data_IF_907421839778
#
_entry.id   IF_907421839778
#
_cell.length_a   1.000
_cell.length_b   1.000
_cell.length_c   1.000
_cell.angle_alpha   90.00
_cell.angle_beta   90.00
_cell.angle_gamma   90.00
#
_symmetry.space_group_name_H-M   'P 1'
#
loop_
_entity.id
_entity.type
_entity.pdbx_description
1 polymer ?
#
# COMPACT_ATOMS: atom_id res chain seq x y z
N UNK A 1 -2.64 -27.90 -11.82
CA UNK A 1 -1.82 -26.53 -11.35
C UNK A 1 -3.34 -25.68 -10.97
N UNK A 2 -3.60 -25.40 -9.95
CA UNK A 2 -4.85 -24.00 -9.74
C UNK A 2 -4.33 -23.24 -9.38
N UNK A 3 -5.27 -22.13 -10.43
CA UNK A 3 -5.01 -20.65 -9.80
C UNK A 3 -5.42 -20.28 -8.83
N UNK A 4 -4.87 -19.96 -7.71
CA UNK A 4 -5.09 -18.99 -6.62
C UNK A 4 -6.31 -18.13 -6.70
N UNK A 5 -7.94 -18.45 -5.99
CA UNK A 5 -9.28 -17.52 -6.42
C UNK A 5 -9.13 -16.48 -5.93
N UNK A 6 -7.97 -16.07 -4.43
CA UNK A 6 -7.68 -14.94 -4.39
C UNK A 6 -6.40 -14.14 -5.26
N UNK A 7 -4.95 -14.36 -5.07
CA UNK A 7 -3.97 -14.00 -5.66
C UNK A 7 -3.83 -13.96 -7.04
N UNK A 8 -4.51 -15.01 -8.14
CA UNK A 8 -4.27 -15.17 -9.44
C UNK A 8 -2.91 -15.70 -9.80
N UNK A 9 -2.34 -16.12 -8.93
CA UNK A 9 -0.94 -17.21 -8.85
C UNK A 9 -1.14 -18.36 -9.17
N UNK A 10 -0.15 -18.81 -9.92
CA UNK A 10 -0.51 -20.49 -9.88
C UNK A 10 0.01 -21.30 -8.41
N UNK A 11 -1.14 -22.21 -8.14
CA UNK A 11 -0.92 -23.16 -6.48
C UNK A 11 -0.69 -24.04 -7.56
N UNK A 12 0.30 -24.45 -6.91
CA UNK A 12 0.45 -26.04 -7.08
C UNK A 12 -0.31 -26.96 -5.80
N UNK A 13 -1.07 -27.98 -6.71
CA UNK A 13 -1.96 -28.97 -5.87
C UNK A 13 -1.73 -29.87 -5.22
N UNK A 14 0.03 -29.70 -5.19
CA UNK A 14 0.87 -30.73 -4.34
C UNK A 14 1.02 -29.98 -2.59
N UNK A 15 1.13 -28.55 -2.69
CA UNK A 15 1.20 -27.56 -1.52
C UNK A 15 0.44 -27.53 -0.29
N UNK A 16 -0.42 -28.73 -0.73
CA UNK A 16 -1.34 -28.85 0.94
C UNK A 16 -2.25 -27.99 1.22
N UNK A 17 -2.03 -26.41 0.73
CA UNK A 17 -2.82 -25.26 1.47
C UNK A 17 -3.91 -24.90 0.28
N UNK A 18 -5.07 -25.59 0.96
CA UNK A 18 -6.35 -25.50 0.82
C UNK A 18 -7.33 -25.42 1.57
N UNK A 19 -8.59 -25.26 0.85
CA UNK A 19 -10.00 -24.48 1.51
C UNK A 19 -11.14 -25.39 0.88
N UNK A 20 -12.08 -25.73 1.85
CA UNK A 20 -13.05 -26.19 1.14
C UNK A 20 -14.21 -25.00 0.99
N UNK A 21 -15.13 -25.02 -0.15
CA UNK A 21 -16.26 -24.21 0.01
C UNK A 21 -17.03 -24.46 -1.31
N UNK A 22 -18.64 -24.16 -0.51
CA UNK A 22 -19.45 -24.83 -1.70
C UNK A 22 -19.33 -26.07 -2.19
N UNK A 23 -18.70 -26.69 -1.76
CA UNK A 23 -18.55 -28.48 -1.83
C UNK A 23 -17.24 -28.35 -3.53
N UNK A 24 -16.37 -27.32 -3.33
CA UNK A 24 -15.15 -27.30 -4.16
C UNK A 24 -13.95 -27.00 -3.40
N UNK A 25 -13.11 -27.98 -3.74
CA UNK A 25 -11.95 -27.12 -2.76
C UNK A 25 -10.83 -26.38 -3.80
N UNK A 26 -10.28 -25.52 -2.98
CA UNK A 26 -9.76 -23.98 -3.75
C UNK A 26 -8.13 -24.58 -3.21
N UNK A 27 -7.45 -24.45 -4.32
CA UNK A 27 -5.84 -24.14 -3.52
C UNK A 27 -4.87 -22.81 -3.81
N UNK A 28 -4.00 -22.34 -3.01
CA UNK A 28 -3.57 -21.26 -2.58
C UNK A 28 -1.79 -20.99 -3.05
N UNK A 29 -1.46 -20.38 -3.13
CA UNK A 29 -0.42 -19.96 -3.06
C UNK A 29 0.24 -19.85 -1.73
N UNK A 30 0.16 -19.21 -0.53
CA UNK A 30 0.28 -18.86 0.07
C UNK A 30 -0.90 -19.21 1.37
N UNK A 31 -0.24 -19.46 2.83
CA UNK A 31 -1.52 -19.39 4.07
C UNK A 31 -2.29 -18.06 4.10
N UNK A 32 -1.52 -16.74 3.59
CA UNK A 32 -2.48 -15.59 3.41
C UNK A 32 -3.41 -15.44 2.58
N UNK A 33 -3.31 -16.16 1.42
CA UNK A 33 -4.41 -15.88 0.50
C UNK A 33 -5.51 -17.44 1.01
N UNK A 34 -5.16 -17.98 1.32
CA UNK A 34 -6.11 -19.29 2.28
C UNK A 34 -7.19 -18.48 3.23
N UNK A 35 -6.40 -17.59 4.31
CA UNK A 35 -6.61 -17.08 5.38
C UNK A 35 -7.45 -15.73 4.90
N UNK A 36 -7.46 -14.81 3.88
CA UNK A 36 -8.07 -14.22 3.49
C UNK A 36 -9.24 -14.80 2.53
N UNK A 37 -9.07 -15.57 1.65
CA UNK A 37 -10.24 -16.53 1.40
C UNK A 37 -11.13 -16.94 2.22
N UNK A 38 -10.53 -17.62 3.61
CA UNK A 38 -11.77 -18.28 4.99
C UNK A 38 -12.27 -17.02 5.22
N UNK A 39 -11.84 -15.49 5.75
CA UNK A 39 -12.89 -14.34 5.99
C UNK A 39 -13.92 -14.26 5.29
N UNK A 40 -13.96 -13.99 3.55
CA UNK A 40 -15.00 -13.92 2.65
C UNK A 40 -14.55 -14.77 1.39
N UNK A 41 -14.96 -15.87 1.45
CA UNK A 41 -14.69 -16.94 0.48
C UNK A 41 -15.67 -16.60 -0.89
N UNK A 42 -16.87 -16.29 -0.42
CA UNK A 42 -18.15 -15.82 -1.52
C UNK A 42 -17.46 -14.96 -2.40
N UNK A 43 -16.67 -14.16 -2.17
CA UNK A 43 -16.87 -12.78 -2.66
C UNK A 43 -15.35 -13.44 -3.95
N UNK A 44 -14.47 -14.42 -3.74
CA UNK A 44 -13.74 -14.63 -4.45
C UNK A 44 -14.01 -16.07 -5.50
N UNK A 45 -14.68 -16.68 -5.07
CA UNK A 45 -15.68 -17.22 -5.94
C UNK A 45 -16.89 -16.52 -6.77
N UNK A 46 -17.41 -15.52 -6.17
CA UNK A 46 -17.84 -15.00 -7.21
C UNK A 46 -17.51 -13.86 -8.38
N UNK A 47 -16.53 -13.51 -8.19
CA UNK A 47 -15.16 -12.58 -8.71
C UNK A 47 -13.88 -13.58 -8.43
N UNK A 48 -13.43 -14.52 -9.30
CA UNK A 48 -12.18 -14.70 -9.02
C UNK A 48 -10.98 -13.94 -9.19
N UNK A 49 -10.02 -13.43 -9.00
CA UNK A 49 -8.74 -12.85 -8.65
C UNK A 49 -9.34 -11.48 -8.62
N UNK A 50 -10.37 -11.15 -7.79
CA UNK A 50 -10.64 -9.27 -7.37
C UNK A 50 -9.27 -8.70 -6.72
N UNK A 51 -8.20 -9.32 -6.71
CA UNK A 51 -6.75 -8.46 -7.04
C UNK A 51 -6.94 -7.38 -7.69
N UNK A 52 -7.26 -7.30 -8.75
CA UNK A 52 -7.39 -6.08 -10.12
C UNK A 52 -8.78 -5.39 -9.22
N UNK A 53 -8.17 -4.43 -7.93
CA UNK A 53 -8.86 -3.59 -6.99
C UNK A 53 -9.57 -2.05 -8.65
N UNK A 54 -10.90 -2.22 -8.97
CA UNK A 54 -11.12 -1.59 -9.75
C UNK A 54 -11.38 -0.14 -9.34
N UNK A 55 -10.20 0.79 -9.32
CA UNK A 55 -10.39 2.29 -9.05
C UNK A 55 -10.68 3.00 -10.24
N UNK A 56 -11.91 4.17 -10.07
CA UNK A 56 -12.32 4.80 -11.28
C UNK A 56 -12.41 4.12 -12.46
N UNK A 57 -12.70 2.81 -12.66
CA UNK A 57 -12.97 1.99 -14.07
C UNK A 57 -11.29 1.46 -14.53
N UNK A 58 -10.38 1.64 -13.43
CA UNK A 58 -8.90 0.85 -13.42
C UNK A 58 -8.46 -0.12 -13.24
N UNK A 59 -8.15 -1.26 -13.99
CA UNK A 59 -7.65 -2.09 -12.94
C UNK A 59 -5.93 -2.05 -12.69
N UNK A 60 -5.65 -2.44 -11.27
CA UNK A 60 -4.59 -2.03 -10.83
C UNK A 60 -4.37 -3.33 -10.13
N UNK A 61 -2.64 -4.27 -10.47
CA UNK A 61 -2.45 -5.53 -9.82
C UNK A 61 -2.01 -5.32 -8.36
N UNK A 62 -3.03 -5.54 -7.66
CA UNK A 62 -3.33 -5.30 -6.13
C UNK A 62 -3.65 -6.70 -5.03
N UNK A 63 -2.64 -7.14 -4.72
CA UNK A 63 -2.67 -8.65 -3.60
C UNK A 63 -3.08 -7.35 -2.54
N UNK A 64 -4.15 -8.09 -2.21
CA UNK A 64 -4.84 -8.02 -0.97
C UNK A 64 -3.70 -8.90 0.39
N UNK A 65 -3.05 -8.24 1.15
CA UNK A 65 -1.79 -9.27 1.87
C UNK A 65 -2.22 -9.26 3.34
N UNK A 66 -2.85 -10.13 3.67
CA UNK A 66 -3.15 -10.37 5.25
C UNK A 66 -3.63 -9.05 5.92
N UNK A 67 -3.52 -7.94 6.94
CA UNK A 67 -4.54 -7.14 7.26
C UNK A 67 -3.64 -5.68 7.15
N UNK A 68 -3.36 -6.09 5.67
CA UNK A 68 -2.54 -4.35 5.40
C UNK A 68 -4.14 -3.83 4.80
N UNK A 69 -4.24 -2.71 5.25
CA UNK A 69 -5.35 -1.72 5.24
C UNK A 69 -5.51 -0.79 4.60
N UNK A 70 -6.33 0.16 4.25
CA UNK A 70 -6.10 1.14 3.69
C UNK A 70 -7.03 1.33 2.14
N UNK A 71 -7.57 3.12 1.94
CA UNK A 71 -8.48 3.26 0.91
C UNK A 71 -7.75 4.43 -0.35
N UNK A 72 -8.05 4.08 -1.27
CA UNK A 72 -6.89 4.74 -2.62
C UNK A 72 -8.43 5.25 -3.39
N UNK A 73 -7.53 6.50 -4.27
CA UNK A 73 -8.26 7.17 -5.04
C UNK A 73 -7.56 7.40 -6.31
N UNK A 74 -7.90 7.69 -7.06
CA UNK A 74 -7.14 7.67 -8.53
C UNK A 74 -8.27 8.32 -9.70
N UNK A 75 -7.43 9.63 -9.77
CA UNK A 75 -7.89 11.00 -10.55
C UNK A 75 -6.54 10.86 -11.98
N UNK A 76 -6.59 10.27 -13.15
CA UNK A 76 -6.37 9.82 -14.41
C UNK A 76 -7.49 9.89 -15.39
N UNK A 77 -6.93 10.87 -16.29
CA UNK A 77 -7.23 11.69 -17.26
C UNK A 77 -7.64 10.60 -18.57
N UNK A 78 -6.50 9.70 -18.66
CA UNK A 78 -6.45 8.59 -19.84
C UNK A 78 -5.27 7.14 -18.98
N UNK A 79 -6.23 6.08 -18.32
CA UNK A 79 -5.67 4.83 -17.27
C UNK A 79 -4.88 3.99 -18.62
N UNK A 80 -4.92 4.07 -19.86
CA UNK A 80 -3.75 3.92 -20.95
C UNK A 80 -2.59 4.76 -20.93
N UNK A 81 -2.57 6.39 -20.27
CA UNK A 81 -1.54 6.82 -20.79
C UNK A 81 -1.37 8.08 -20.45
N UNK A 82 -0.13 7.34 -19.03
CA UNK A 82 0.01 8.73 -17.95
C UNK A 82 0.90 9.92 -18.10
N UNK A 83 0.11 11.38 -17.62
CA UNK A 83 0.31 12.25 -17.93
C UNK A 83 0.61 13.13 -16.77
N UNK A 84 0.92 14.58 -16.67
CA UNK A 84 1.31 15.46 -15.62
C UNK A 84 -0.06 15.80 -15.22
N UNK A 85 -0.15 15.94 -14.23
CA UNK A 85 -1.85 16.26 -13.21
C UNK A 85 -2.30 14.87 -12.95
N UNK A 86 -1.94 13.95 -13.94
CA UNK A 86 -2.36 12.77 -12.95
C UNK A 86 -2.31 12.45 -11.56
N UNK A 87 -3.19 12.04 -10.16
CA UNK A 87 -2.54 12.00 -9.25
C UNK A 87 -3.49 10.70 -8.61
N UNK A 88 -2.76 10.36 -7.73
CA UNK A 88 -3.04 8.99 -6.51
C UNK A 88 -2.94 9.46 -5.11
N UNK A 89 -4.18 8.86 -4.61
CA UNK A 89 -4.24 9.42 -3.18
C UNK A 89 -4.60 7.81 -2.64
N UNK A 90 -3.10 7.98 -1.61
CA UNK A 90 -3.90 6.37 -0.55
C UNK A 90 -3.88 6.80 0.96
N UNK A 91 -5.11 6.74 1.53
CA UNK A 91 -5.32 7.12 3.11
C UNK A 91 -5.19 5.74 3.94
N UNK A 92 -4.91 6.07 5.14
CA UNK A 92 -4.62 4.81 5.78
C UNK A 92 -4.50 5.09 7.36
N UNK A 93 -5.28 4.48 8.34
CA UNK A 93 -4.81 4.94 9.94
C UNK A 93 -3.53 4.20 10.15
N UNK A 94 -2.51 5.00 11.24
CA UNK A 94 -1.06 3.86 11.06
C UNK A 94 -1.35 3.65 13.09
N UNK A 95 -1.42 1.94 13.15
CA UNK A 95 -1.81 1.64 14.29
C UNK A 95 -0.37 1.27 15.06
N UNK A 96 -0.61 1.15 16.39
CA UNK A 96 0.12 0.36 17.50
C UNK A 96 1.05 -0.72 17.02
N UNK A 97 0.38 -1.42 16.07
CA UNK A 97 0.50 -2.89 15.67
C UNK A 97 1.45 -2.83 14.37
N UNK A 98 1.63 -1.32 13.25
CA UNK A 98 1.60 -0.75 12.16
C UNK A 98 3.30 -1.01 12.74
N UNK A 99 3.32 0.49 13.94
CA UNK A 99 3.98 0.73 14.53
C UNK A 99 5.22 -0.22 15.24
N UNK A 100 4.57 -1.47 15.69
CA UNK A 100 5.45 -2.33 16.21
C UNK A 100 5.93 -3.60 15.29
N UNK A 101 5.80 -4.09 14.12
CA UNK A 101 5.61 -4.34 13.08
C UNK A 101 7.11 -3.94 12.21
N UNK A 102 6.63 -2.67 11.76
CA UNK A 102 7.85 -2.02 11.16
C UNK A 102 9.30 -2.03 12.29
N UNK A 103 9.03 -1.43 13.19
CA UNK A 103 10.48 -1.88 14.49
C UNK A 103 10.86 -3.34 14.54
N UNK A 104 9.84 -4.33 14.03
CA UNK A 104 10.72 -5.86 14.28
C UNK A 104 11.23 -6.36 12.64
N UNK A 105 10.50 -5.27 11.69
CA UNK A 105 10.79 -5.97 10.49
C UNK A 105 12.22 -4.94 10.15
N UNK A 106 12.45 -3.51 10.45
CA UNK A 106 13.89 -2.87 10.38
C UNK A 106 14.67 -3.22 11.30
N UNK A 107 14.47 -3.50 12.63
CA UNK A 107 15.37 -3.06 13.99
C UNK A 107 14.98 -1.66 14.39
N UNK A 108 14.75 -1.17 14.08
CA UNK A 108 14.71 0.54 15.02
C UNK A 108 13.52 0.37 15.91
N UNK A 109 14.28 0.07 16.85
CA UNK A 109 13.77 0.30 18.20
C UNK A 109 14.29 1.43 18.93
N UNK A 110 13.97 2.37 18.69
CA UNK A 110 14.47 3.23 19.06
C UNK A 110 12.52 3.58 20.36
N UNK A 111 13.29 3.57 21.80
CA UNK A 111 12.50 3.81 22.05
C UNK A 111 11.51 5.03 22.32
N UNK A 112 11.57 6.54 21.67
CA UNK A 112 10.91 6.90 21.14
C UNK A 112 9.36 6.62 20.60
N UNK A 113 9.36 5.66 19.75
CA UNK A 113 7.93 4.64 18.99
C UNK A 113 8.20 3.51 20.11
N UNK A 114 8.41 3.14 21.34
CA UNK A 114 8.10 1.32 21.32
C UNK A 114 7.99 1.92 23.08
N UNK A 115 7.96 2.79 23.45
CA UNK A 115 8.34 3.17 25.25
C UNK A 115 7.12 4.52 25.91
N UNK A 116 6.36 4.33 26.29
CA UNK A 116 5.35 5.12 26.91
C UNK A 116 6.10 6.18 27.79
N UNK A 117 6.75 5.34 28.92
CA UNK A 117 7.14 6.45 30.09
C UNK A 117 8.73 7.15 29.83
N UNK A 118 9.41 6.43 28.08
CA UNK A 118 10.46 7.48 27.43
C UNK A 118 9.65 8.70 27.14
N UNK A 119 9.19 8.46 25.82
CA UNK A 119 8.28 9.01 25.15
C UNK A 119 7.73 10.32 25.83
N UNK A 120 6.74 10.02 27.04
CA UNK A 120 5.98 11.25 27.63
C UNK A 120 7.08 11.86 28.29
N UNK A 121 8.75 11.58 28.29
CA UNK A 121 9.62 12.72 28.66
C UNK A 121 10.06 13.61 27.75
N UNK A 122 9.75 13.24 26.41
CA UNK A 122 10.53 14.16 25.13
C UNK A 122 9.64 15.48 24.77
N UNK A 123 9.80 16.38 24.18
CA UNK A 123 9.11 17.23 23.77
C UNK A 123 7.56 16.49 22.88
N UNK A 124 7.66 15.61 21.97
CA UNK A 124 6.12 15.16 21.95
C UNK A 124 5.33 15.02 22.79
N UNK A 125 5.41 14.48 24.23
CA UNK A 125 4.49 14.18 24.99
C UNK A 125 3.98 12.65 25.19
N UNK A 126 4.44 11.56 24.45
CA UNK A 126 3.75 10.58 23.64
C UNK A 126 4.78 9.58 22.86
N UNK A 127 4.12 8.31 22.43
CA UNK A 127 4.55 7.73 21.43
C UNK A 127 4.46 8.26 20.02
N UNK A 128 5.31 8.59 19.18
CA UNK A 128 5.18 9.28 17.64
C UNK A 128 5.61 7.71 16.80
N UNK A 129 5.20 7.37 15.46
CA UNK A 129 5.20 6.79 14.63
C UNK A 129 7.19 6.70 13.74
N UNK A 130 7.21 5.97 13.73
CA UNK A 130 8.33 6.36 12.60
C UNK A 130 8.46 6.86 11.12
N UNK A 131 9.14 7.58 11.10
CA UNK A 131 8.82 8.45 10.01
C UNK A 131 9.18 7.88 8.75
N UNK A 132 9.96 7.07 8.89
CA UNK A 132 10.08 5.94 7.73
C UNK A 132 8.75 5.05 7.32
N UNK A 133 8.61 4.49 8.25
CA UNK A 133 7.00 3.81 8.32
C UNK A 133 5.52 4.80 7.28
N UNK A 134 5.88 6.17 7.94
CA UNK A 134 5.03 7.37 7.32
C UNK A 134 5.02 7.12 5.59
N UNK A 135 6.47 7.11 5.76
CA UNK A 135 6.79 7.38 4.08
C UNK A 135 6.37 6.50 3.43
N UNK A 136 6.12 5.22 3.89
CA UNK A 136 5.98 3.66 3.02
C UNK A 136 4.59 4.36 2.54
N UNK A 137 3.95 5.08 3.23
CA UNK A 137 2.20 5.16 2.38
C UNK A 137 2.52 6.14 1.23
N UNK A 138 3.68 7.07 0.62
CA UNK A 138 4.03 6.86 -0.64
C UNK A 138 4.39 5.99 -1.36
N UNK A 139 4.99 5.01 -1.06
CA UNK A 139 5.07 3.65 -2.09
C UNK A 139 4.06 3.09 -2.12
N UNK A 140 2.79 2.95 -1.26
CA UNK A 140 1.46 2.31 -1.27
C UNK A 140 0.74 3.17 -1.91
N UNK A 141 0.68 4.82 -1.97
CA UNK A 141 0.24 5.45 -3.08
C UNK A 141 0.67 5.14 -5.16
N UNK A 142 2.03 5.41 -4.97
CA UNK A 142 2.31 5.14 -6.06
C UNK A 142 2.07 3.68 -7.06
N UNK A 143 1.93 2.60 -6.06
CA UNK A 143 1.63 1.35 -6.17
C UNK A 143 0.30 1.36 -7.08
N UNK A 144 -0.66 2.08 -6.85
CA UNK A 144 -1.91 2.89 -7.46
C UNK A 144 -1.89 2.93 -8.53
N UNK A 145 -0.97 3.34 -9.36
CA UNK A 145 -0.73 3.97 -10.67
C UNK A 145 -0.54 2.87 -11.49
N UNK A 146 -1.51 2.94 -13.04
CA UNK A 146 -1.53 2.00 -13.60
C UNK A 146 -0.64 1.47 -14.19
N UNK A 147 -0.23 0.37 -14.42
CA UNK A 147 0.93 -0.54 -15.45
C UNK A 147 1.75 -0.76 -13.61
N UNK A 148 3.63 -1.55 -14.24
CA UNK A 148 4.16 -1.85 -13.17
C UNK A 148 5.11 -0.95 -12.52
N UNK A 149 4.75 0.19 -11.93
CA UNK A 149 5.21 1.16 -10.82
C UNK A 149 6.53 0.53 -10.24
N UNK A 150 7.56 1.21 -10.92
CA UNK A 150 9.26 0.85 -10.49
C UNK A 150 9.65 2.22 -9.87
N UNK A 151 9.77 2.45 -8.07
CA UNK A 151 10.29 3.29 -7.86
C UNK A 151 11.85 3.70 -7.74
N UNK A 152 12.34 4.51 -8.61
CA UNK A 152 13.45 5.11 -9.08
C UNK A 152 14.06 5.69 -7.46
N UNK A 153 13.57 7.08 -7.22
CA UNK A 153 14.30 7.25 -6.21
C UNK A 153 12.88 8.55 -5.59
N UNK A 154 13.22 8.76 -4.48
CA UNK A 154 12.89 9.47 -3.42
C UNK A 154 13.17 10.55 -2.62
N UNK A 155 12.79 12.15 -2.80
CA UNK A 155 13.28 12.91 -1.31
C UNK A 155 12.00 13.25 -0.44
N UNK A 156 12.70 13.20 0.42
CA UNK A 156 11.73 13.28 1.65
C UNK A 156 12.42 14.61 2.97
N UNK A 157 11.13 15.11 3.15
CA UNK A 157 11.27 16.27 4.42
C UNK A 157 10.17 15.93 5.56
N UNK A 158 10.66 15.71 6.70
CA UNK A 158 9.27 15.67 7.66
C UNK A 158 9.27 16.37 8.05
N UNK A 159 8.19 17.34 8.19
CA UNK A 159 7.31 18.52 8.34
C UNK A 159 6.76 18.25 9.78
N UNK A 160 6.21 17.38 10.41
CA UNK A 160 5.97 17.58 11.70
C UNK A 160 5.89 15.29 12.22
N UNK A 161 5.59 15.56 13.66
CA UNK A 161 5.22 14.36 14.00
C UNK A 161 4.09 13.51 13.66
N UNK A 162 4.00 12.26 13.66
CA UNK A 162 2.78 11.60 13.55
C UNK A 162 2.24 10.60 14.64
N UNK A 163 0.91 10.75 15.46
CA UNK A 163 1.02 10.20 16.37
C UNK A 163 0.05 8.95 15.97
N UNK A 164 0.37 7.82 17.14
CA UNK A 164 -0.16 6.28 16.60
C UNK A 164 -1.79 7.03 16.67
N UNK A 165 -2.44 6.13 15.68
CA UNK A 165 -3.87 6.46 15.37
C UNK A 165 -4.37 7.42 14.93
N UNK A 166 -3.24 8.48 13.80
CA UNK A 166 -3.84 8.91 13.01
C UNK A 166 -4.09 8.58 12.21
N UNK A 167 -5.21 8.97 11.33
CA UNK A 167 -5.37 9.21 9.43
C UNK A 167 -4.67 9.77 9.00
N UNK A 168 -4.07 9.22 8.05
CA UNK A 168 -3.08 9.73 7.25
C UNK A 168 -3.44 9.62 5.54
N UNK A 169 -3.45 10.28 4.76
CA UNK A 169 -3.66 10.57 3.63
C UNK A 169 -2.17 10.80 2.42
N UNK A 170 -1.53 10.20 2.02
CA UNK A 170 -0.27 10.29 0.89
C UNK A 170 -1.16 10.78 -0.02
N UNK A 171 -0.53 11.81 -1.21
CA UNK A 171 -0.99 12.35 -2.29
C UNK A 171 0.61 12.79 -3.42
N UNK A 172 0.05 11.71 -4.45
CA UNK A 172 1.34 11.73 -5.63
C UNK A 172 0.56 12.25 -6.90
N UNK A 173 1.37 13.05 -7.53
CA UNK A 173 1.04 13.73 -8.40
C UNK A 173 1.84 13.98 -9.43
N UNK A 174 1.77 13.76 -10.49
CA UNK A 174 3.14 13.57 -12.05
C UNK A 174 3.30 15.11 -12.03
N UNK A 175 4.40 15.46 -12.40
CA UNK A 175 4.59 17.01 -12.26
C UNK A 175 5.22 17.22 -14.05
N UNK A 176 5.75 16.23 -14.40
CA UNK A 176 6.82 15.37 -15.42
C UNK A 176 6.52 14.30 -16.01
N UNK A 177 6.58 14.19 -17.64
CA UNK A 177 7.35 13.35 -17.79
C UNK A 177 8.87 13.25 -18.85
N UNK A 178 9.88 12.39 -17.79
CA UNK A 178 10.69 12.66 -18.15
C UNK A 178 11.48 11.86 -19.45
N UNK A 179 10.80 10.67 -19.60
CA UNK A 179 10.96 10.17 -21.19
C UNK A 179 9.95 8.87 -21.80
N UNK A 180 8.50 9.37 -21.62
CA UNK A 180 7.36 8.30 -21.93
C UNK A 180 7.47 7.19 -21.08
N UNK A 181 8.01 6.91 -20.83
CA UNK A 181 7.69 5.93 -19.51
C UNK A 181 8.37 5.85 -18.04
N UNK A 182 8.84 7.40 -17.34
CA UNK A 182 9.11 7.56 -16.65
C UNK A 182 8.86 9.04 -16.07
N UNK A 183 8.32 9.17 -15.03
CA UNK A 183 7.54 10.23 -13.95
C UNK A 183 8.30 11.14 -12.98
N UNK A 184 8.32 12.03 -13.13
CA UNK A 184 8.45 12.78 -12.04
C UNK A 184 7.26 13.33 -11.18
N UNK A 185 7.03 13.13 -10.19
CA UNK A 185 5.88 13.14 -9.04
C UNK A 185 6.37 13.99 -7.88
N UNK A 186 5.65 15.15 -7.09
CA UNK A 186 5.02 15.41 -6.10
C UNK A 186 4.41 14.87 -5.39
N UNK A 187 5.33 14.27 -4.05
CA UNK A 187 4.24 13.78 -3.11
C UNK A 187 4.19 14.38 -1.67
N UNK A 188 3.27 14.40 -0.87
CA UNK A 188 2.96 14.64 0.50
C UNK A 188 2.11 14.02 1.20
N UNK A 189 2.28 13.62 2.42
CA UNK A 189 1.39 13.27 3.22
C UNK A 189 0.95 14.18 4.30
N UNK A 190 -0.46 13.75 4.91
CA UNK A 190 -1.38 15.03 5.19
C UNK A 190 -2.20 14.02 6.05
N UNK A 191 -2.37 14.55 7.80
CA UNK A 191 -3.00 14.38 8.72
C UNK A 191 -4.85 14.87 8.23
N UNK A 192 -5.54 14.20 9.19
CA UNK A 192 -6.79 14.27 8.97
C UNK A 192 -7.34 15.79 9.36
N UNK A 193 -6.93 16.72 9.39
CA UNK A 193 -6.69 18.20 9.65
C UNK A 193 -6.14 18.97 8.61
N UNK A 194 -5.93 17.93 7.62
CA UNK A 194 -5.04 18.98 6.61
C UNK A 194 -3.83 19.29 6.63
N UNK A 195 -3.25 19.13 7.64
CA UNK A 195 -1.81 19.60 7.75
C UNK A 195 -0.69 18.73 7.38
N UNK A 196 0.71 19.21 6.75
CA UNK A 196 1.16 17.88 5.86
C UNK A 196 2.36 17.61 7.09
N UNK A 197 2.57 16.39 7.11
CA UNK A 197 3.38 16.07 8.10
C UNK A 197 4.25 15.79 7.00
N UNK A 198 4.61 15.37 5.95
CA UNK A 198 5.93 14.81 5.04
C UNK A 198 5.51 15.19 3.62
N UNK A 199 6.84 16.08 2.98
CA UNK A 199 6.78 16.63 1.76
C UNK A 199 8.15 15.97 0.84
N UNK A 200 8.01 15.68 -0.38
CA UNK A 200 8.68 14.97 -0.78
C UNK A 200 8.65 15.17 -2.63
N UNK A 201 9.37 14.50 -3.08
CA UNK A 201 9.68 14.08 -4.99
C UNK A 201 9.63 12.48 -5.11
N UNK A 202 9.70 11.90 -5.89
CA UNK A 202 9.50 11.05 -6.25
C UNK A 202 9.99 10.58 -7.67
N UNK A 203 10.82 9.82 -8.32
CA UNK A 203 10.60 9.18 -10.04
C UNK A 203 10.70 7.61 -9.25
N UNK A 204 9.57 7.54 -10.61
CA UNK A 204 9.44 6.27 -10.86
C UNK A 204 9.60 5.72 -12.25
N UNK A 205 9.35 4.47 -13.06
CA UNK A 205 9.08 3.88 -14.16
C UNK A 205 7.91 3.55 -14.23
N UNK A 206 7.05 2.93 -15.36
CA UNK A 206 5.82 2.75 -15.70
C UNK A 206 5.92 1.74 -16.30
N UNK A 207 6.44 0.38 -16.41
CA UNK A 207 6.14 -0.52 -17.36
C UNK A 207 4.61 -0.71 -17.93
N UNK A 208 4.27 -1.47 -18.76
CA UNK A 208 2.57 -2.35 -19.15
C UNK A 208 2.96 -3.53 -18.09
N UNK A 209 1.88 -3.56 -17.63
CA UNK A 209 1.21 -5.25 -17.38
C UNK A 209 1.68 -6.13 -18.37
N UNK A 210 2.57 -7.27 -17.54
CA UNK A 210 2.93 -8.58 -18.54
C UNK A 210 1.58 -9.20 -19.24
N UNK A 211 1.89 -9.73 -20.25
CA UNK A 211 0.72 -10.55 -20.99
C UNK A 211 0.43 -11.56 -20.39
#
# INVERSE_FOLDING_TARGET
MSIDPVCGMEASESNEITAEFEGATYYFCSTDCRDFFDEHPKRFVDEPHPHLSEASGVTVPRLHYGRAGGEFDLSIADPESLSAGDRVEFRKTLTDDDVRKFAEATGDTNALHLNDSFAEKTRFGGRIAHGTLVSGLVSAALACLPGLSIYLSQKLKFEGPVQIGESLTAVCEIDDDLDGDRYRLTTRIENADGERVLDGTATVLVDPLPA
#
